data_IF_952821672701
#
_entry.id   IF_952821672701
#
_cell.length_a   1.000
_cell.length_b   1.000
_cell.length_c   1.000
_cell.angle_alpha   90.00
_cell.angle_beta   90.00
_cell.angle_gamma   90.00
#
_symmetry.space_group_name_H-M   'P 1'
#
loop_
_entity.id
_entity.type
_entity.pdbx_description
1 polymer ?
#
# COMPACT_ATOMS: atom_id res chain seq x y z
N UNK A 1 31.70 -28.52 -40.77
CA UNK A 1 31.53 -27.04 -41.10
C UNK A 1 30.18 -26.56 -40.70
N UNK A 2 30.90 -25.26 -40.08
CA UNK A 2 30.49 -24.46 -39.05
C UNK A 2 28.79 -23.57 -39.66
N UNK A 3 28.08 -23.42 -38.41
CA UNK A 3 27.11 -22.89 -38.27
C UNK A 3 26.08 -22.16 -39.18
N UNK A 4 24.92 -22.02 -38.80
CA UNK A 4 23.70 -21.14 -38.97
C UNK A 4 22.95 -20.66 -38.11
N UNK A 5 23.32 -20.35 -36.57
CA UNK A 5 22.23 -20.36 -35.38
C UNK A 5 21.72 -18.46 -36.08
N UNK A 6 20.38 -18.44 -35.86
CA UNK A 6 19.74 -17.71 -35.90
C UNK A 6 19.60 -16.80 -34.50
N UNK A 7 20.49 -15.66 -34.51
CA UNK A 7 20.09 -15.10 -32.94
C UNK A 7 18.62 -14.80 -32.71
N UNK A 8 18.11 -15.00 -31.52
CA UNK A 8 17.00 -14.15 -30.80
C UNK A 8 17.10 -12.81 -31.30
N UNK A 9 16.19 -12.84 -31.65
CA UNK A 9 15.69 -10.88 -31.73
C UNK A 9 15.94 -10.05 -30.34
N UNK A 10 16.61 -9.21 -30.42
CA UNK A 10 16.63 -8.35 -29.37
C UNK A 10 15.35 -7.78 -29.24
N UNK A 11 14.71 -7.64 -28.44
CA UNK A 11 13.44 -6.73 -28.61
C UNK A 11 13.92 -5.96 -27.68
N UNK A 12 13.98 -4.57 -28.19
CA UNK A 12 14.41 -3.26 -28.02
C UNK A 12 12.74 -3.05 -27.34
N UNK A 13 12.76 -2.78 -25.80
CA UNK A 13 11.61 -2.28 -25.01
C UNK A 13 11.91 -1.06 -25.39
N UNK A 14 11.34 -0.09 -25.93
CA UNK A 14 11.47 1.26 -26.32
C UNK A 14 11.39 2.24 -25.04
N UNK A 15 12.44 2.11 -24.46
CA UNK A 15 12.42 2.99 -23.40
C UNK A 15 12.20 4.38 -23.82
N UNK A 16 11.78 5.28 -22.30
CA UNK A 16 11.03 6.39 -22.97
C UNK A 16 9.70 7.03 -23.66
N UNK A 17 8.46 6.09 -22.92
CA UNK A 17 7.15 6.93 -22.83
C UNK A 17 7.12 7.16 -21.40
N UNK A 18 7.86 8.40 -21.45
CA UNK A 18 7.38 8.97 -19.88
C UNK A 18 6.40 9.96 -20.14
N UNK A 19 5.71 9.74 -19.50
CA UNK A 19 4.64 11.35 -20.39
C UNK A 19 5.14 12.30 -20.24
N UNK A 20 5.68 13.20 -21.12
CA UNK A 20 6.17 14.01 -21.29
C UNK A 20 5.48 15.11 -20.83
N UNK A 21 5.38 15.45 -19.48
CA UNK A 21 4.77 16.29 -18.69
C UNK A 21 5.71 17.52 -18.85
N UNK A 22 5.46 18.34 -19.93
CA UNK A 22 6.67 19.75 -19.68
C UNK A 22 5.89 20.08 -18.61
N UNK A 23 6.62 20.54 -17.74
CA UNK A 23 5.90 21.72 -16.65
C UNK A 23 5.12 22.15 -16.09
N UNK A 24 4.89 23.03 -17.13
CA UNK A 24 4.05 24.24 -17.42
C UNK A 24 2.89 24.35 -17.57
N UNK A 25 2.42 23.14 -18.03
CA UNK A 25 1.02 22.83 -18.53
C UNK A 25 -0.21 22.03 -17.44
N UNK A 26 0.46 21.28 -16.51
CA UNK A 26 -0.39 21.10 -15.26
C UNK A 26 -1.66 21.84 -14.78
N UNK A 27 -2.86 21.36 -15.67
CA UNK A 27 -4.39 22.39 -15.05
C UNK A 27 -4.03 22.39 -13.57
N UNK A 28 -4.78 23.59 -13.21
CA UNK A 28 -4.34 24.22 -11.60
C UNK A 28 -6.22 24.25 -11.46
N UNK A 29 -6.57 24.19 -10.03
CA UNK A 29 -7.94 24.18 -9.74
C UNK A 29 -7.63 25.61 -9.62
N UNK A 30 -8.59 26.73 -9.95
CA UNK A 30 -8.39 28.02 -9.81
C UNK A 30 -8.72 28.47 -8.15
N UNK A 31 -7.79 29.54 -7.81
CA UNK A 31 -7.24 30.06 -6.26
C UNK A 31 -8.77 30.49 -5.75
N UNK A 32 -9.24 31.04 -6.17
CA UNK A 32 -10.39 31.76 -6.07
C UNK A 32 -11.91 30.78 -5.93
N UNK A 33 -11.41 29.14 -6.12
CA UNK A 33 -13.08 28.80 -5.93
C UNK A 33 -13.83 28.20 -4.71
N UNK A 34 -15.04 28.72 -4.77
CA UNK A 34 -15.33 28.20 -3.15
C UNK A 34 -15.98 27.39 -3.43
N UNK A 35 -15.35 25.78 -2.74
CA UNK A 35 -15.79 24.73 -3.05
C UNK A 35 -16.81 24.33 -1.99
N UNK A 36 -17.86 25.40 -1.25
CA UNK A 36 -18.75 25.37 -0.33
C UNK A 36 -19.84 25.52 -1.76
N UNK A 37 -20.00 26.05 -2.88
CA UNK A 37 -20.67 26.23 -3.84
C UNK A 37 -20.80 25.04 -5.01
N UNK A 38 -22.10 24.42 -5.23
CA UNK A 38 -21.92 23.59 -6.01
C UNK A 38 -21.73 23.56 -7.46
N UNK A 39 -22.56 25.13 -7.69
CA UNK A 39 -22.53 25.08 -9.03
C UNK A 39 -21.20 25.76 -9.13
N UNK A 40 -20.41 26.30 -8.64
CA UNK A 40 -19.02 26.84 -8.81
C UNK A 40 -18.05 25.59 -8.84
N UNK A 41 -18.17 24.11 -8.30
CA UNK A 41 -17.50 22.89 -8.40
C UNK A 41 -17.86 22.44 -9.78
N UNK A 42 -19.34 22.50 -10.45
CA UNK A 42 -19.44 22.30 -11.55
C UNK A 42 -19.11 22.57 -12.74
N UNK A 43 -19.20 24.00 -12.56
CA UNK A 43 -18.60 25.24 -13.34
C UNK A 43 -16.65 24.62 -13.84
N UNK A 44 -16.19 24.54 -12.73
CA UNK A 44 -14.75 24.35 -12.72
C UNK A 44 -14.43 22.66 -13.01
N UNK A 45 -15.45 22.16 -13.13
CA UNK A 45 -14.89 20.24 -13.50
C UNK A 45 -15.54 20.54 -15.00
N UNK A 46 -16.16 21.37 -15.36
CA UNK A 46 -16.58 21.30 -16.83
C UNK A 46 -15.35 21.94 -17.60
N UNK A 47 -15.02 23.14 -17.18
CA UNK A 47 -13.80 23.93 -17.85
C UNK A 47 -12.96 22.73 -17.11
N UNK A 48 -11.94 21.96 -16.29
CA UNK A 48 -10.80 21.40 -15.98
C UNK A 48 -11.06 20.21 -17.15
N UNK A 49 -12.14 19.57 -17.37
CA UNK A 49 -12.48 18.88 -18.51
C UNK A 49 -11.65 18.83 -19.67
N UNK A 50 -12.15 19.95 -19.78
CA UNK A 50 -12.43 20.73 -21.60
C UNK A 50 -10.60 21.21 -21.77
N UNK A 51 -9.71 21.19 -20.41
CA UNK A 51 -8.34 22.27 -20.65
C UNK A 51 -7.64 21.38 -21.63
N UNK A 52 -6.88 21.31 -22.73
CA UNK A 52 -5.77 21.01 -23.51
C UNK A 52 -4.85 19.67 -23.10
N UNK A 53 -4.50 20.30 -21.61
CA UNK A 53 -3.53 19.09 -21.01
C UNK A 53 -3.62 17.94 -20.30
N UNK A 54 -5.56 18.22 -20.27
CA UNK A 54 -6.09 17.32 -19.18
C UNK A 54 -6.81 16.12 -19.99
N UNK A 55 -6.94 16.94 -21.57
CA UNK A 55 -7.23 15.63 -22.76
C UNK A 55 -6.14 14.85 -22.85
N UNK A 56 -5.03 15.78 -23.03
CA UNK A 56 -3.78 15.12 -23.86
C UNK A 56 -3.36 14.16 -22.35
N UNK A 57 -3.48 14.17 -21.24
CA UNK A 57 -2.81 13.26 -20.27
C UNK A 57 -3.53 12.39 -20.09
N UNK A 58 -4.73 12.77 -20.63
CA UNK A 58 -5.67 11.46 -20.48
C UNK A 58 -5.88 10.41 -21.85
N UNK A 59 -5.78 10.97 -23.02
CA UNK A 59 -5.14 10.21 -24.00
C UNK A 59 -4.30 9.49 -24.20
N UNK A 60 -3.20 10.02 -23.48
CA UNK A 60 -1.95 9.13 -22.85
C UNK A 60 -1.83 8.12 -22.00
N UNK A 61 -2.63 8.12 -21.00
CA UNK A 61 -2.46 7.77 -19.92
C UNK A 61 -3.36 6.54 -19.63
N UNK A 62 -4.94 6.45 -20.33
CA UNK A 62 -5.96 5.37 -20.14
C UNK A 62 -6.06 4.45 -21.53
N UNK A 63 -6.50 3.55 -21.68
CA UNK A 63 -6.79 2.76 -22.75
C UNK A 63 -7.62 3.00 -23.28
N UNK A 64 -8.94 4.57 -23.64
CA UNK A 64 -9.34 4.87 -24.30
C UNK A 64 -10.66 3.96 -25.03
N UNK A 65 -10.58 3.31 -23.81
CA UNK A 65 -12.34 2.41 -24.13
C UNK A 65 -13.06 2.75 -23.06
N UNK A 66 -14.84 2.99 -23.72
CA UNK A 66 -15.50 3.89 -22.84
C UNK A 66 -15.90 5.18 -23.29
N UNK A 67 -16.41 5.83 -22.45
CA UNK A 67 -16.76 7.40 -22.99
C UNK A 67 -16.02 7.90 -22.13
N UNK A 68 -14.97 8.87 -23.31
CA UNK A 68 -13.16 9.60 -21.94
C UNK A 68 -13.82 10.41 -21.48
N UNK A 69 -14.95 11.26 -21.48
CA UNK A 69 -15.38 11.98 -20.59
C UNK A 69 -15.79 11.78 -19.00
N UNK A 70 -16.25 10.04 -18.97
CA UNK A 70 -16.40 9.71 -17.76
C UNK A 70 -14.83 9.47 -16.97
N UNK A 71 -13.94 8.98 -18.12
CA UNK A 71 -12.70 8.87 -17.08
C UNK A 71 -11.68 10.52 -16.63
N UNK A 72 -11.97 11.55 -17.66
CA UNK A 72 -11.50 12.89 -17.68
C UNK A 72 -12.63 13.84 -16.10
N UNK A 73 -13.74 13.67 -15.81
CA UNK A 73 -14.94 13.57 -14.98
C UNK A 73 -14.24 13.03 -13.53
N UNK A 74 -13.72 11.37 -13.60
CA UNK A 74 -13.11 11.21 -12.64
C UNK A 74 -12.11 11.40 -12.20
N UNK A 75 -10.28 11.40 -13.09
CA UNK A 75 -9.55 12.44 -12.52
C UNK A 75 -9.56 13.67 -11.91
N UNK A 76 -10.36 15.16 -12.84
CA UNK A 76 -10.82 15.97 -11.97
C UNK A 76 -11.40 16.22 -10.91
N UNK A 77 -12.83 14.76 -10.91
CA UNK A 77 -13.10 14.49 -9.21
C UNK A 77 -12.00 14.27 -8.43
N UNK A 78 -11.01 13.64 -8.40
CA UNK A 78 -9.91 13.02 -7.65
C UNK A 78 -9.28 14.72 -7.45
N UNK A 79 -8.63 15.43 -8.44
CA UNK A 79 -7.94 16.71 -8.78
C UNK A 79 -8.49 17.40 -7.57
N UNK A 80 -10.35 18.07 -7.93
CA UNK A 80 -10.93 18.90 -7.25
C UNK A 80 -11.00 18.03 -5.49
N UNK A 81 -11.03 16.95 -5.10
CA UNK A 81 -11.23 16.27 -3.83
C UNK A 81 -9.85 16.90 -3.01
N UNK A 82 -8.79 16.26 -3.72
CA UNK A 82 -7.19 16.78 -3.20
C UNK A 82 -6.95 18.30 -2.81
N UNK A 83 -7.75 19.26 -3.81
CA UNK A 83 -7.56 21.05 -3.78
C UNK A 83 -8.55 21.18 -2.28
N UNK A 84 -9.75 20.49 -2.28
CA UNK A 84 -10.59 20.87 -1.10
C UNK A 84 -9.74 20.42 0.09
N UNK A 85 -9.19 19.35 -0.01
CA UNK A 85 -8.59 18.80 1.43
C UNK A 85 -7.46 19.68 1.85
N UNK A 86 -6.75 20.21 0.75
CA UNK A 86 -5.36 20.92 1.01
C UNK A 86 -6.02 22.41 1.21
N UNK A 87 -7.10 22.77 0.78
CA UNK A 87 -7.72 24.83 0.77
C UNK A 87 -8.41 24.85 1.89
N UNK A 88 -9.16 23.67 2.59
CA UNK A 88 -10.17 24.13 3.24
C UNK A 88 -10.12 22.96 4.45
N UNK A 89 -9.46 21.43 4.78
CA UNK A 89 -9.23 19.99 5.45
C UNK A 89 -10.67 19.90 5.38
N UNK A 90 -10.75 19.65 4.74
CA UNK A 90 -12.62 19.25 4.27
C UNK A 90 -12.70 18.51 2.97
N UNK A 91 -12.90 17.21 2.64
CA UNK A 91 -13.96 17.44 1.16
C UNK A 91 -14.52 17.82 0.91
N UNK A 92 -14.44 18.67 -0.87
CA UNK A 92 -15.60 19.15 -1.60
C UNK A 92 -16.77 18.21 -1.56
N UNK A 93 -17.63 18.58 -1.33
CA UNK A 93 -19.22 18.00 -1.42
C UNK A 93 -19.33 17.82 -3.01
N UNK A 94 -18.78 17.35 -3.96
CA UNK A 94 -18.37 16.61 -5.05
C UNK A 94 -19.84 15.63 -5.20
N UNK A 95 -20.28 15.72 -6.07
CA UNK A 95 -21.54 14.98 -6.58
C UNK A 95 -20.94 13.57 -6.53
N UNK A 96 -20.18 13.35 -7.15
CA UNK A 96 -19.64 11.74 -7.74
C UNK A 96 -18.71 11.00 -6.39
N UNK A 97 -18.84 9.76 -5.67
CA UNK A 97 -17.69 9.00 -4.90
C UNK A 97 -15.86 9.71 -5.81
N UNK A 98 -15.24 9.70 -4.09
CA UNK A 98 -14.10 10.05 -4.72
C UNK A 98 -13.46 8.11 -5.47
N UNK A 99 -14.21 7.67 -4.50
CA UNK A 99 -14.12 5.82 -4.65
C UNK A 99 -14.60 5.64 -5.82
N UNK A 100 -15.65 5.75 -6.38
CA UNK A 100 -16.30 5.68 -7.75
C UNK A 100 -14.78 6.20 -9.14
N UNK A 101 -15.16 7.58 -8.49
CA UNK A 101 -13.57 8.04 -9.07
C UNK A 101 -12.19 7.33 -9.46
N UNK A 102 -11.30 6.45 -8.46
CA UNK A 102 -10.56 6.01 -7.94
C UNK A 102 -10.57 4.53 -8.64
N UNK A 103 -11.84 4.31 -8.68
CA UNK A 103 -12.29 3.10 -9.43
C UNK A 103 -12.22 2.97 -11.09
N UNK A 104 -12.89 3.83 -11.07
CA UNK A 104 -13.20 4.34 -12.81
C UNK A 104 -11.43 5.19 -13.73
N UNK A 105 -11.12 5.49 -13.20
CA UNK A 105 -9.61 5.72 -13.23
C UNK A 105 -8.61 4.33 -13.17
N UNK A 106 -8.32 3.40 -12.33
CA UNK A 106 -8.25 1.99 -12.15
C UNK A 106 -8.39 1.39 -13.30
N UNK A 107 -10.04 1.09 -13.87
CA UNK A 107 -10.35 0.44 -14.55
C UNK A 107 -9.43 0.79 -16.22
N UNK A 108 -9.69 1.75 -16.33
CA UNK A 108 -9.31 2.50 -17.77
C UNK A 108 -7.97 2.67 -17.98
N UNK A 109 -6.94 2.41 -16.92
CA UNK A 109 -5.44 2.89 -17.09
C UNK A 109 -4.87 1.81 -18.09
N UNK A 110 -4.13 2.14 -19.11
CA UNK A 110 -3.25 1.76 -20.17
C UNK A 110 -2.54 0.98 -19.68
N UNK A 111 -1.75 -0.07 -20.44
CA UNK A 111 -0.51 -0.74 -19.98
C UNK A 111 0.71 0.00 -19.30
N UNK A 112 0.70 1.34 -20.27
CA UNK A 112 1.75 2.69 -20.20
C UNK A 112 1.42 3.77 -19.12
N UNK A 113 -0.15 4.04 -18.62
CA UNK A 113 -0.44 4.31 -17.65
C UNK A 113 0.38 3.68 -16.16
N UNK A 114 -0.38 2.11 -16.49
CA UNK A 114 0.15 1.29 -15.44
C UNK A 114 1.50 1.53 -15.03
N UNK A 115 2.19 1.22 -16.14
CA UNK A 115 3.82 1.21 -15.62
C UNK A 115 4.01 2.75 -15.31
N UNK A 116 3.44 3.71 -15.78
CA UNK A 116 3.84 5.52 -15.34
C UNK A 116 3.60 5.39 -13.83
N UNK A 117 2.79 4.93 -13.43
CA UNK A 117 1.48 4.56 -12.48
C UNK A 117 2.49 4.40 -11.16
N UNK A 118 3.12 2.86 -11.53
CA UNK A 118 4.20 2.10 -11.05
C UNK A 118 5.02 2.90 -10.53
N UNK A 119 5.98 3.75 -11.52
CA UNK A 119 7.46 4.50 -11.27
C UNK A 119 7.07 5.49 -10.26
N UNK A 120 5.45 5.70 -9.62
CA UNK A 120 5.45 6.93 -8.61
C UNK A 120 5.96 6.04 -7.23
N UNK A 121 5.64 4.68 -7.26
CA UNK A 121 6.27 3.80 -6.17
C UNK A 121 7.99 4.24 -6.06
N UNK A 122 8.87 3.75 -7.04
CA UNK A 122 10.33 4.25 -6.98
C UNK A 122 11.11 5.02 -6.85
N UNK A 123 10.48 5.58 -7.34
CA UNK A 123 10.88 7.78 -7.28
C UNK A 123 10.46 9.00 -6.89
N UNK A 124 10.99 9.18 -5.27
CA UNK A 124 10.01 9.73 -4.62
C UNK A 124 10.35 11.61 -5.60
N UNK A 125 9.54 12.18 -6.22
CA UNK A 125 9.19 13.63 -6.80
C UNK A 125 9.73 13.80 -8.66
N UNK A 126 10.27 13.04 -8.90
CA UNK A 126 10.84 13.25 -10.79
C UNK A 126 10.07 13.21 -11.62
N UNK A 127 8.68 14.42 -11.50
CA UNK A 127 8.28 14.48 -12.76
C UNK A 127 7.50 13.64 -13.13
N UNK A 128 6.70 12.49 -13.12
CA UNK A 128 6.30 11.45 -13.48
C UNK A 128 4.30 11.83 -13.20
N UNK A 129 3.51 12.52 -15.03
CA UNK A 129 2.43 13.10 -15.57
C UNK A 129 1.50 12.67 -14.30
N UNK A 130 0.88 12.04 -13.38
CA UNK A 130 0.58 11.64 -12.26
C UNK A 130 0.40 12.72 -10.87
N UNK A 131 1.87 13.50 -10.88
CA UNK A 131 1.88 14.23 -9.65
C UNK A 131 0.95 15.59 -9.51
N UNK A 132 0.42 15.94 -11.17
CA UNK A 132 -0.20 17.38 -11.31
C UNK A 132 -1.77 16.78 -11.20
N UNK A 133 -2.25 15.84 -11.08
CA UNK A 133 -3.18 15.69 -11.31
C UNK A 133 -4.16 15.09 -10.27
N UNK A 134 -3.09 13.84 -9.43
CA UNK A 134 -3.28 12.98 -8.07
C UNK A 134 -2.75 13.42 -7.32
N UNK A 135 -3.54 13.14 -5.75
CA UNK A 135 -3.39 13.06 -4.74
C UNK A 135 -1.81 11.99 -4.31
N UNK A 136 -1.31 12.19 -3.28
CA UNK A 136 -0.09 11.37 -3.26
C UNK A 136 -1.05 10.24 -2.64
N UNK A 137 -1.88 10.03 -1.76
CA UNK A 137 -2.83 8.89 -0.94
C UNK A 137 -3.48 8.43 -2.24
N UNK A 138 -4.04 8.57 -3.67
CA UNK A 138 -4.58 8.36 -4.43
C UNK A 138 -3.69 7.35 -5.73
N UNK A 139 -3.08 8.35 -5.77
CA UNK A 139 -1.73 7.77 -6.30
C UNK A 139 -1.30 6.22 -6.09
N UNK A 140 -0.78 6.03 -4.67
CA UNK A 140 -0.59 5.14 -4.36
C UNK A 140 -1.67 4.02 -3.90
N UNK A 141 -2.91 4.43 -3.92
CA UNK A 141 -3.74 3.47 -3.78
C UNK A 141 -4.12 2.63 -4.91
N UNK A 142 -4.36 3.11 -6.36
CA UNK A 142 -4.24 2.91 -7.59
C UNK A 142 -2.84 2.23 -7.62
N UNK A 143 -1.76 2.48 -7.61
CA UNK A 143 -0.96 1.53 -7.73
C UNK A 143 -1.26 0.37 -6.63
N UNK A 144 -1.04 0.36 -5.84
CA UNK A 144 -1.49 -0.90 -4.81
C UNK A 144 -2.18 -2.07 -5.42
N UNK A 145 -3.50 -1.35 -5.90
CA UNK A 145 -4.72 -2.35 -6.89
C UNK A 145 -4.13 -2.74 -7.87
N UNK A 146 -3.01 -1.82 -8.79
CA UNK A 146 -2.43 -2.54 -9.82
C UNK A 146 -1.36 -3.58 -9.60
N UNK A 147 -0.46 -3.22 -8.47
CA UNK A 147 0.30 -4.48 -8.00
C UNK A 147 -0.49 -5.64 -7.73
N UNK A 148 -1.81 -5.61 -7.03
CA UNK A 148 -2.41 -6.55 -6.65
C UNK A 148 -2.99 -7.26 -7.90
N UNK A 149 -3.65 -6.56 -8.97
CA UNK A 149 -3.80 -7.12 -9.85
C UNK A 149 -2.53 -7.94 -10.91
N UNK A 150 -1.20 -7.55 -11.12
CA UNK A 150 -0.18 -7.81 -11.49
C UNK A 150 -0.54 -9.21 -10.78
N UNK A 151 -0.30 -9.21 -9.14
CA UNK A 151 0.34 -10.41 -8.65
C UNK A 151 -0.62 -11.42 -9.11
N UNK A 152 -1.96 -10.91 -8.97
CA UNK A 152 -3.04 -12.36 -9.17
C UNK A 152 -3.06 -12.98 -10.81
N UNK A 153 -2.44 -11.57 -11.90
CA UNK A 153 -2.13 -12.88 -13.10
C UNK A 153 -0.82 -13.78 -13.12
N UNK A 154 -0.10 -13.34 -12.31
CA UNK A 154 1.60 -13.64 -12.48
C UNK A 154 1.13 -15.32 -11.40
N UNK A 155 0.41 -15.26 -10.28
CA UNK A 155 -0.80 -16.31 -9.64
C UNK A 155 -0.96 -17.21 -10.47
N UNK A 156 -1.87 -16.86 -10.95
CA UNK A 156 -2.50 -17.62 -11.87
C UNK A 156 -1.62 -18.06 -13.75
N UNK A 157 -0.75 -17.48 -13.94
CA UNK A 157 0.53 -18.07 -14.76
C UNK A 157 0.76 -19.03 -14.08
N UNK A 158 1.29 -19.32 -12.78
CA UNK A 158 2.03 -20.07 -11.75
C UNK A 158 3.46 -19.31 -12.05
N UNK A 159 3.45 -17.92 -11.99
CA UNK A 159 4.90 -17.17 -11.80
C UNK A 159 4.92 -16.95 -10.27
N UNK A 160 4.97 -18.21 -9.51
CA UNK A 160 5.04 -17.77 -8.08
C UNK A 160 6.15 -16.47 -7.31
N UNK A 161 7.40 -16.74 -7.56
CA UNK A 161 7.81 -15.51 -7.13
C UNK A 161 7.63 -13.88 -7.70
N UNK A 162 7.10 -13.55 -8.94
CA UNK A 162 6.89 -12.41 -9.23
C UNK A 162 5.83 -12.00 -8.73
N UNK A 163 4.92 -13.43 -8.51
CA UNK A 163 2.97 -12.62 -7.64
C UNK A 163 3.91 -12.62 -6.28
N UNK A 164 4.44 -13.62 -5.26
CA UNK A 164 4.85 -12.58 -4.58
C UNK A 164 5.31 -11.27 -3.96
N UNK A 165 6.16 -11.00 -5.07
CA UNK A 165 6.87 -9.77 -5.34
C UNK A 165 6.03 -8.71 -5.40
N UNK A 166 4.81 -8.89 -6.46
CA UNK A 166 3.78 -8.13 -6.86
C UNK A 166 3.18 -7.92 -5.70
N UNK A 167 1.98 -8.49 -5.10
CA UNK A 167 1.37 -8.83 -3.81
C UNK A 167 2.57 -7.82 -2.88
N UNK A 168 3.73 -7.63 -2.33
CA UNK A 168 4.55 -7.09 -1.52
C UNK A 168 4.76 -5.44 -1.93
N UNK A 169 4.65 -5.43 -2.77
CA UNK A 169 4.45 -4.02 -3.54
C UNK A 169 3.26 -3.34 -3.81
N UNK A 170 2.10 -4.18 -3.37
CA UNK A 170 0.62 -3.74 -3.18
C UNK A 170 0.55 -3.11 -1.70
N UNK A 171 1.25 -4.54 -1.13
CA UNK A 171 1.58 -3.91 0.62
C UNK A 171 1.80 -2.61 1.29
N UNK A 172 3.19 -2.14 0.11
CA UNK A 172 3.76 -1.17 0.28
C UNK A 172 3.23 -0.08 -0.02
N UNK A 173 2.11 -0.18 -1.11
CA UNK A 173 1.54 1.21 -1.80
C UNK A 173 0.62 1.25 -1.37
N UNK A 174 -0.40 0.26 -0.58
CA UNK A 174 -1.43 0.69 0.17
C UNK A 174 -0.89 1.16 1.83
N UNK A 175 -0.01 0.38 2.62
CA UNK A 175 0.62 1.85 3.33
C UNK A 175 0.65 2.85 3.54
N UNK A 176 1.68 3.20 2.28
CA UNK A 176 1.45 5.04 1.71
C UNK A 176 0.59 5.59 1.87
N UNK A 177 -0.50 4.45 1.12
CA UNK A 177 -1.91 5.42 0.99
C UNK A 177 -2.51 5.25 2.25
N UNK A 178 -2.01 4.66 3.38
CA UNK A 178 -3.06 5.08 4.61
C UNK A 178 -3.83 3.91 4.59
N UNK A 179 -3.74 2.94 4.48
CA UNK A 179 -4.93 1.41 4.05
C UNK A 179 -3.98 0.54 4.45
N UNK A 180 -4.03 0.28 6.11
CA UNK A 180 -3.71 -1.24 6.80
C UNK A 180 -4.00 -2.35 6.71
N UNK A 181 -5.49 -2.46 6.07
CA UNK A 181 -6.32 -3.51 6.35
C UNK A 181 -6.24 -3.83 4.64
N UNK A 182 -6.24 -3.22 3.54
CA UNK A 182 -5.78 -3.45 1.97
C UNK A 182 -4.50 -3.95 2.00
N UNK A 183 -3.60 -3.40 2.85
CA UNK A 183 -1.98 -3.75 3.49
C UNK A 183 -2.10 -5.33 3.99
N UNK A 184 -3.03 -5.46 4.59
CA UNK A 184 -2.92 -6.72 5.36
C UNK A 184 -3.13 -7.91 3.95
N UNK A 185 -4.10 -7.49 3.70
CA UNK A 185 -4.83 -8.11 2.60
C UNK A 185 -3.98 -8.33 1.70
N UNK A 186 -3.40 -7.85 0.81
CA UNK A 186 -2.12 -8.17 -0.21
C UNK A 186 -1.08 -8.86 0.68
N UNK A 187 -0.69 -8.91 1.50
CA UNK A 187 0.58 -9.72 2.22
C UNK A 187 -0.08 -10.88 2.76
N UNK A 188 -1.59 -11.20 2.80
CA UNK A 188 -2.19 -12.61 3.08
C UNK A 188 -2.33 -13.41 1.66
N UNK A 189 -2.37 -12.82 0.55
CA UNK A 189 -2.38 -12.99 -1.30
C UNK A 189 -0.37 -13.44 -1.01
N UNK A 190 0.34 -12.63 -0.73
CA UNK A 190 1.57 -13.13 -0.17
C UNK A 190 1.61 -14.35 0.00
N UNK A 191 1.52 -14.57 1.55
CA UNK A 191 1.94 -15.59 2.39
C UNK A 191 1.23 -17.11 1.58
N UNK A 192 0.05 -16.75 0.64
CA UNK A 192 -0.60 -17.93 0.31
C UNK A 192 0.13 -18.58 -1.49
N UNK A 193 1.27 -17.83 -1.52
CA UNK A 193 1.84 -18.13 -3.17
C UNK A 193 3.26 -18.60 -2.48
N UNK A 194 3.28 -17.95 -1.04
CA UNK A 194 4.75 -18.63 -0.72
C UNK A 194 4.66 -20.48 0.26
N UNK A 195 5.79 -20.55 0.52
CA UNK A 195 5.68 -21.96 1.67
C UNK A 195 6.91 -21.81 2.51
N UNK A 196 7.12 -22.69 3.36
CA UNK A 196 7.41 -22.56 4.98
C UNK A 196 7.92 -21.06 5.07
N UNK A 197 9.35 -20.85 5.58
CA UNK A 197 9.65 -19.35 6.35
C UNK A 197 9.18 -18.05 6.13
N UNK A 198 8.85 -18.20 4.38
CA UNK A 198 8.71 -16.82 3.70
C UNK A 198 6.90 -16.68 3.55
N UNK A 199 6.18 -17.35 3.64
CA UNK A 199 4.34 -17.56 4.26
C UNK A 199 4.69 -17.29 5.73
N UNK A 200 5.55 -17.66 6.77
CA UNK A 200 5.67 -17.21 7.53
C UNK A 200 5.31 -16.10 7.89
N UNK A 201 6.67 -15.27 7.47
CA UNK A 201 6.93 -13.79 7.14
C UNK A 201 5.58 -12.91 7.13
N UNK A 202 5.26 -13.15 5.73
CA UNK A 202 4.26 -12.58 5.33
C UNK A 202 2.66 -12.79 5.91
N UNK A 203 2.55 -13.61 6.64
CA UNK A 203 1.72 -13.88 7.82
C UNK A 203 1.95 -12.83 8.83
N UNK A 204 2.97 -13.13 9.56
CA UNK A 204 3.05 -11.89 10.84
C UNK A 204 3.64 -10.48 10.11
N UNK A 205 3.85 -10.05 9.21
CA UNK A 205 3.98 -8.86 8.69
C UNK A 205 2.00 -7.74 8.62
N UNK A 206 1.19 -9.52 7.84
CA UNK A 206 -0.35 -9.27 7.27
C UNK A 206 -0.84 -8.76 8.78
N UNK A 207 -0.37 -9.49 10.38
CA UNK A 207 -0.93 -9.46 11.66
C UNK A 207 -0.34 -8.25 11.88
N UNK A 208 0.58 -7.48 11.38
CA UNK A 208 0.95 -6.10 12.19
C UNK A 208 -0.09 -5.16 11.54
N UNK A 209 -0.16 -4.93 10.43
CA UNK A 209 -1.23 -4.11 9.41
C UNK A 209 -2.45 -4.14 9.94
N UNK A 210 -3.08 -5.58 10.35
CA UNK A 210 -4.14 -5.49 10.74
C UNK A 210 -4.13 -4.93 12.01
N UNK A 211 -3.49 -5.14 13.09
CA UNK A 211 -3.26 -4.37 14.54
C UNK A 211 -2.83 -2.92 14.28
N UNK A 212 -2.45 -2.39 13.38
CA UNK A 212 -2.56 -0.71 13.00
C UNK A 212 -3.95 -0.67 12.32
N UNK A 213 -4.62 -1.27 11.98
CA UNK A 213 -6.23 -1.17 11.27
C UNK A 213 -6.95 -1.61 12.29
N UNK A 214 -6.79 -1.90 14.05
CA UNK A 214 -7.59 -2.10 14.81
C UNK A 214 -8.68 -3.61 15.17
N UNK A 215 -8.01 -4.44 14.33
CA UNK A 215 -7.94 -6.12 13.98
C UNK A 215 -7.91 -6.80 14.64
N UNK A 216 -7.44 -6.89 16.11
CA UNK A 216 -6.58 -7.61 16.76
C UNK A 216 -6.72 -8.80 16.68
N UNK A 217 -8.38 -9.71 16.88
CA UNK A 217 -8.30 -10.97 16.63
C UNK A 217 -7.72 -11.63 15.41
N UNK A 218 -8.21 -11.01 14.22
CA UNK A 218 -7.72 -11.64 12.90
C UNK A 218 -6.39 -11.53 13.09
N UNK A 219 -5.67 -10.49 13.58
CA UNK A 219 -4.10 -10.48 13.65
C UNK A 219 -3.56 -11.46 14.28
N UNK A 220 -4.00 -11.75 15.75
CA UNK A 220 -3.96 -13.50 16.63
C UNK A 220 -3.66 -14.82 15.49
N UNK A 221 -5.10 -14.56 14.83
CA UNK A 221 -5.24 -15.81 13.76
C UNK A 221 -3.83 -15.47 12.72
N UNK A 222 -3.71 -15.05 12.03
CA UNK A 222 -2.31 -15.01 11.64
C UNK A 222 -1.20 -15.85 12.19
N UNK A 223 -1.32 -14.69 13.45
CA UNK A 223 0.20 -14.98 14.24
C UNK A 223 0.46 -16.74 14.30
N UNK A 224 -1.27 -17.32 14.89
CA UNK A 224 -0.58 -18.33 14.89
C UNK A 224 -0.40 -19.29 13.91
N UNK A 225 -0.96 -18.82 12.31
CA UNK A 225 -0.46 -19.30 11.33
C UNK A 225 0.93 -19.57 10.98
N UNK A 226 1.82 -18.00 11.07
CA UNK A 226 2.88 -17.90 10.83
C UNK A 226 4.02 -18.96 11.81
N UNK A 227 3.09 -18.95 13.23
CA UNK A 227 3.84 -19.92 14.40
C UNK A 227 4.03 -21.06 14.16
N UNK A 228 2.86 -21.97 13.19
CA UNK A 228 2.89 -22.85 13.10
C UNK A 228 3.89 -23.56 11.82
N UNK A 229 3.52 -22.15 11.03
CA UNK A 229 4.80 -22.45 9.51
C UNK A 229 6.58 -22.21 10.15
N UNK A 230 6.90 -21.60 10.65
CA UNK A 230 7.78 -21.01 11.73
C UNK A 230 8.73 -22.56 12.61
N UNK A 231 7.27 -23.33 13.36
CA UNK A 231 7.59 -24.50 13.32
C UNK A 231 8.10 -25.62 12.71
N UNK A 232 7.29 -25.66 11.82
CA UNK A 232 7.70 -26.63 10.94
C UNK A 232 9.18 -26.67 10.48
N UNK A 233 9.35 -25.38 10.31
CA UNK A 233 10.88 -24.65 9.26
C UNK A 233 12.03 -24.84 10.83
N UNK A 234 11.84 -25.28 12.00
CA UNK A 234 12.72 -25.61 12.84
C UNK A 234 13.05 -23.99 13.95
N UNK A 235 12.25 -23.16 13.45
CA UNK A 235 12.49 -21.79 13.97
C UNK A 235 11.40 -21.35 15.01
N UNK A 236 11.96 -22.22 16.15
CA UNK A 236 11.24 -22.32 17.58
C UNK A 236 11.46 -20.94 17.93
N UNK A 237 12.25 -20.24 17.82
CA UNK A 237 12.09 -19.23 18.40
C UNK A 237 11.04 -17.90 18.45
N UNK A 238 10.71 -17.98 16.49
CA UNK A 238 9.99 -16.86 15.75
C UNK A 238 8.51 -17.70 16.57
N UNK A 239 8.23 -19.15 16.14
CA UNK A 239 7.50 -19.89 16.46
C UNK A 239 6.89 -19.27 17.71
N UNK A 240 7.85 -19.72 18.33
CA UNK A 240 7.19 -18.95 20.36
C UNK A 240 6.90 -17.32 20.25
N UNK A 241 7.55 -16.72 19.75
CA UNK A 241 6.74 -14.95 19.53
C UNK A 241 6.39 -15.08 19.14
N UNK A 242 5.29 -15.52 18.16
CA UNK A 242 4.04 -15.29 17.68
C UNK A 242 3.01 -16.19 18.04
N UNK A 243 3.48 -17.27 18.63
CA UNK A 243 2.20 -17.28 19.40
C UNK A 243 1.71 -17.06 20.94
N UNK A 244 2.90 -16.75 21.49
CA UNK A 244 2.98 -15.42 22.21
C UNK A 244 2.06 -14.29 22.10
N UNK A 245 2.47 -13.69 21.33
CA UNK A 245 2.04 -12.24 21.03
C UNK A 245 0.37 -12.56 20.49
N UNK A 246 0.23 -13.36 19.89
CA UNK A 246 -1.07 -14.40 19.13
C UNK A 246 -1.91 -14.38 20.56
N UNK A 247 -1.33 -15.35 21.66
CA UNK A 247 -2.05 -15.34 22.86
C UNK A 247 -2.31 -14.06 23.93
N UNK A 248 -1.24 -13.22 23.78
CA UNK A 248 -1.34 -12.30 24.56
C UNK A 248 -2.76 -11.08 23.95
N UNK A 249 -2.57 -11.18 22.76
CA UNK A 249 -4.18 -10.49 21.93
C UNK A 249 -5.27 -11.03 22.47
N UNK A 250 -5.45 -12.65 22.13
CA UNK A 250 -6.48 -13.53 22.73
C UNK A 250 -7.25 -13.10 24.21
N UNK A 251 -5.85 -13.32 24.82
CA UNK A 251 -6.54 -12.74 26.41
C UNK A 251 -6.78 -11.06 26.44
N UNK A 252 -6.31 -10.00 25.93
CA UNK A 252 -6.41 -9.02 26.09
C UNK A 252 -8.67 -8.91 25.17
N UNK A 253 -8.81 -9.69 24.64
CA UNK A 253 -10.34 -9.90 23.73
C UNK A 253 -10.88 -10.99 24.37
N UNK A 254 -10.36 -11.10 25.08
CA UNK A 254 -11.74 -12.26 26.35
C UNK A 254 -11.64 -13.83 25.89
N UNK A 255 -10.73 -13.96 24.67
CA UNK A 255 -10.65 -15.37 23.95
C UNK A 255 -9.38 -16.41 24.97
N UNK A 256 -10.46 -16.91 25.94
CA UNK A 256 -9.48 -17.23 26.47
C UNK A 256 -8.81 -18.70 26.23
N UNK A 257 -9.95 -19.44 25.64
CA UNK A 257 -9.70 -20.60 25.34
C UNK A 257 -8.66 -20.76 23.72
N UNK A 258 -8.49 -19.29 22.77
CA UNK A 258 -8.12 -19.48 21.78
C UNK A 258 -6.24 -18.87 22.22
N UNK A 259 -6.53 -18.33 23.69
CA UNK A 259 -5.05 -18.29 24.20
C UNK A 259 -4.35 -19.11 24.55
N UNK A 260 -4.98 -20.38 25.06
CA UNK A 260 -4.57 -21.48 25.54
C UNK A 260 -3.87 -22.29 24.44
N UNK A 261 -4.78 -22.41 23.33
CA UNK A 261 -4.29 -22.59 22.20
C UNK A 261 -3.27 -22.56 21.43
N UNK A 262 -3.15 -20.91 21.55
CA UNK A 262 -1.86 -20.42 20.64
C UNK A 262 -0.55 -20.87 21.72
N UNK A 263 -0.81 -20.72 23.13
CA UNK A 263 0.51 -21.50 24.03
C UNK A 263 0.90 -22.91 23.62
N UNK A 264 -0.23 -23.59 23.32
CA UNK A 264 -0.03 -25.13 23.32
C UNK A 264 0.85 -25.59 22.24
N UNK A 265 0.70 -24.35 20.84
CA UNK A 265 1.62 -24.55 19.69
C UNK A 265 2.89 -24.86 20.28
N UNK A 266 3.48 -24.59 21.55
CA UNK A 266 4.99 -24.30 21.46
C UNK A 266 5.37 -24.52 22.94
N UNK A 267 4.63 -24.97 23.37
CA UNK A 267 5.15 -25.72 24.97
C UNK A 267 5.75 -27.08 25.00
N UNK A 268 6.43 -28.06 23.41
CA UNK A 268 6.93 -29.02 23.79
C UNK A 268 8.26 -28.73 23.04
N UNK A 269 8.79 -27.21 22.61
CA UNK A 269 9.71 -26.77 22.46
C UNK A 269 10.49 -25.60 23.72
N UNK A 270 9.64 -24.99 24.41
CA UNK A 270 10.13 -24.26 25.21
C UNK A 270 10.81 -24.82 26.95
N UNK A 271 10.39 -26.07 26.87
CA UNK A 271 11.19 -27.38 27.90
C UNK A 271 12.95 -27.58 27.28
N UNK A 272 12.91 -27.20 25.95
CA UNK A 272 14.58 -27.71 25.55
C UNK A 272 15.59 -26.06 25.10
N UNK A 273 14.68 -25.16 25.71
CA UNK A 273 15.29 -23.89 25.02
C UNK A 273 16.65 -24.18 26.28
N UNK A 274 17.95 -24.31 26.38
CA UNK A 274 18.65 -24.54 27.00
C UNK A 274 18.90 -23.10 28.37
N UNK A 275 18.32 -22.71 29.42
CA UNK A 275 19.12 -21.85 30.34
C UNK A 275 20.16 -21.88 29.71
N UNK A 276 20.45 -20.67 29.11
CA UNK A 276 21.17 -19.53 29.47
C UNK A 276 21.64 -19.30 30.51
N UNK A 277 22.11 -19.54 31.19
CA UNK A 277 22.97 -19.66 32.75
C UNK A 277 24.30 -19.16 32.64
N UNK A 278 24.03 -17.58 32.81
CA UNK A 278 24.93 -16.80 32.73
C UNK A 278 24.76 -16.03 33.93
N UNK A 279 25.50 -15.99 34.90
CA UNK A 279 25.25 -14.79 36.47
C UNK A 279 25.96 -13.76 35.57
N UNK A 280 25.17 -12.32 35.29
CA UNK A 280 26.37 -11.24 35.99
C UNK A 280 25.10 -10.36 36.75
N UNK A 281 25.51 -10.20 38.58
CA UNK A 281 25.16 -9.09 38.90
C UNK A 281 25.89 -7.65 38.81
N UNK A 282 24.75 -6.66 38.79
CA UNK A 282 25.30 -5.35 39.40
C UNK A 282 25.31 -4.69 38.43
N UNK A 283 23.84 -4.04 37.88
CA UNK A 283 23.96 -2.25 37.52
C UNK A 283 22.39 -2.16 38.47
N UNK A 284 22.49 -1.68 39.19
CA UNK A 284 20.96 -0.78 39.91
C UNK A 284 21.06 0.58 38.89
N UNK A 285 20.00 0.33 38.33
CA UNK A 285 19.58 1.75 37.63
C UNK A 285 18.30 1.71 38.31
N UNK A 286 18.03 2.94 39.17
CA UNK A 286 16.25 3.03 39.16
C UNK A 286 15.54 3.22 38.21
N UNK A 287 14.10 3.46 38.63
CA UNK A 287 13.28 3.82 37.92
C UNK A 287 12.93 5.11 38.20
N UNK A 288 13.06 5.86 37.03
CA UNK A 288 12.79 7.44 36.35
C UNK A 288 13.22 7.44 35.27
N UNK A 289 11.90 7.62 33.93
CA UNK A 289 12.33 7.40 32.86
C UNK A 289 11.22 7.21 32.12
N UNK A 290 9.75 7.12 32.39
CA UNK A 290 8.64 7.11 31.36
C UNK A 290 7.91 8.27 31.37
N UNK A 291 8.49 9.42 32.01
CA UNK A 291 7.43 10.73 31.43
C UNK A 291 8.64 11.56 30.43
N UNK A 292 9.35 11.32 29.41
CA UNK A 292 9.68 12.37 28.71
C UNK A 292 9.86 12.61 27.26
N UNK A 293 8.97 12.26 26.24
CA UNK A 293 9.10 11.55 24.84
C UNK A 293 7.85 12.15 24.17
N UNK A 294 6.95 12.20 25.17
CA UNK A 294 5.49 13.63 24.46
C UNK A 294 5.62 14.72 25.01
N UNK A 295 6.10 15.51 23.90
CA UNK A 295 6.32 16.66 24.08
C UNK A 295 7.84 17.83 23.90
N UNK A 296 8.37 17.16 23.00
CA UNK A 296 9.34 18.05 22.17
C UNK A 296 9.30 18.21 20.77
N UNK A 297 8.87 18.21 20.36
CA UNK A 297 8.44 18.04 18.63
C UNK A 297 7.05 18.64 18.09
N UNK A 298 6.98 20.19 18.64
CA UNK A 298 5.36 20.88 18.64
C UNK A 298 5.16 22.26 18.77
N UNK A 299 6.57 22.73 19.33
CA UNK A 299 6.72 23.69 19.71
C UNK A 299 7.91 25.19 18.48
N UNK A 300 7.94 24.12 17.65
CA UNK A 300 8.90 25.30 16.84
C UNK A 300 8.56 25.73 14.91
N UNK A 301 6.92 25.45 15.11
CA UNK A 301 6.67 25.27 13.46
C UNK A 301 5.41 26.80 13.74
N UNK A 302 5.42 27.64 14.63
CA UNK A 302 4.48 28.43 14.74
C UNK A 302 5.24 29.76 15.01
N UNK A 303 6.33 30.53 14.29
CA UNK A 303 6.52 31.64 14.10
C UNK A 303 7.72 31.84 13.19
N UNK A 304 7.36 32.09 12.14
CA UNK A 304 7.95 32.62 10.93
C UNK A 304 6.87 32.44 9.60
#
# INVERSE_FOLDING_TARGET
>A
MFNGVTSPGNVTVSAHLVPSAGQADTPDVREDLNFNDPQALIAERQRLTQLPAMVRFCDEVFDGVGDPTEVRNAVVTLMLSRCGWERHGVPAPIEHSVEDARMMVLEHLSPAGKAALLQTLDVPASGDGFWGYLARSDRYFLAGWTCLAQGDADHAAGALEAAENAYRRAAEAFELAGRPTAAAEALLHAARVCTGARAATAYSDSARYLLQGGYPVAAAYRLLKAGRLFLKEGKNVLAAQAAQTASTIFMAQGQRQEAVEAMTLVIPFMAFVPKQTEPYEKSMVTPQGLNGLRMASLREKITR
#
